data_IF_119200890017
#
_entry.id   IF_119200890017
#
_cell.length_a   1.000
_cell.length_b   1.000
_cell.length_c   1.000
_cell.angle_alpha   90.00
_cell.angle_beta   90.00
_cell.angle_gamma   90.00
#
_symmetry.space_group_name_H-M   'P 1'
#
loop_
_entity.id
_entity.type
_entity.pdbx_description
1 polymer ?
#
# COMPACT_ATOMS: atom_id res chain seq x y z
N UNK A 1 6.72 17.60 -14.87
CA UNK A 1 7.96 16.76 -14.18
C UNK A 1 9.06 17.30 -14.99
N UNK A 2 9.05 18.12 -15.10
CA UNK A 2 10.39 18.90 -16.26
C UNK A 2 10.95 19.91 -15.31
N UNK A 3 10.99 20.08 -13.85
CA UNK A 3 11.20 21.48 -12.80
C UNK A 3 12.74 21.41 -13.26
N UNK A 4 13.17 19.98 -13.23
CA UNK A 4 14.62 20.23 -12.60
C UNK A 4 15.31 20.45 -11.08
N UNK A 5 14.54 20.16 -10.65
CA UNK A 5 14.26 20.33 -9.39
C UNK A 5 14.56 18.81 -8.48
N UNK A 6 15.45 19.04 -7.31
CA UNK A 6 15.82 17.67 -6.96
C UNK A 6 14.73 16.97 -5.72
N UNK A 7 14.00 18.27 -4.99
CA UNK A 7 13.48 17.83 -3.67
C UNK A 7 12.38 17.33 -4.19
N UNK A 8 12.55 15.72 -3.32
CA UNK A 8 11.46 14.70 -3.50
C UNK A 8 10.39 14.44 -1.90
N UNK A 9 10.00 13.52 -2.16
CA UNK A 9 8.99 12.95 -1.19
C UNK A 9 9.43 12.74 0.32
N UNK A 10 10.59 12.21 -0.60
CA UNK A 10 11.63 11.78 1.27
C UNK A 10 12.54 13.20 1.63
N UNK A 11 12.38 14.46 1.09
CA UNK A 11 12.93 15.64 1.51
C UNK A 11 12.16 16.20 2.47
N UNK A 12 10.50 15.59 2.59
CA UNK A 12 9.61 16.21 2.51
C UNK A 12 9.52 15.80 4.33
N UNK A 13 9.78 14.65 4.62
CA UNK A 13 9.94 14.25 5.84
C UNK A 13 10.78 15.32 6.94
N UNK A 14 12.07 16.18 6.40
CA UNK A 14 12.79 17.07 7.19
C UNK A 14 12.41 18.07 7.19
N UNK A 15 10.91 18.42 6.17
CA UNK A 15 10.85 20.09 6.09
C UNK A 15 9.58 20.42 6.26
N UNK A 16 9.25 20.99 7.62
CA UNK A 16 7.81 21.29 7.90
C UNK A 16 7.23 22.57 6.47
N UNK A 17 8.05 23.82 5.96
CA UNK A 17 7.34 24.05 4.76
C UNK A 17 7.95 23.16 3.26
N UNK A 18 7.11 22.86 2.84
CA UNK A 18 7.35 22.14 1.47
C UNK A 18 7.92 23.04 0.36
N UNK A 19 7.25 23.99 0.39
CA UNK A 19 7.19 25.40 -0.80
C UNK A 19 8.83 25.92 -0.53
N UNK A 20 9.13 26.17 0.86
CA UNK A 20 10.50 26.67 0.87
C UNK A 20 11.02 25.82 0.65
N UNK A 21 11.22 24.46 0.69
CA UNK A 21 12.16 23.17 0.79
C UNK A 21 12.49 23.14 -0.61
N UNK A 22 11.49 23.20 -1.48
CA UNK A 22 11.47 22.86 -2.87
C UNK A 22 12.09 23.94 -3.61
N UNK A 23 11.73 25.11 -3.56
CA UNK A 23 12.45 26.38 -4.10
C UNK A 23 14.06 26.74 -3.78
N UNK A 24 14.55 25.53 -2.32
CA UNK A 24 16.27 25.91 -1.31
C UNK A 24 16.48 24.60 -2.26
N UNK A 25 15.79 23.75 -2.85
CA UNK A 25 16.77 22.58 -3.37
C UNK A 25 17.07 22.95 -5.22
N UNK A 26 18.34 21.93 -4.94
CA UNK A 26 19.51 22.54 -6.19
C UNK A 26 18.28 22.36 -7.81
N UNK A 27 19.00 23.16 -8.37
CA UNK A 27 18.37 22.57 -9.98
C UNK A 27 19.49 22.07 -10.77
N UNK A 28 19.04 20.36 -10.87
CA UNK A 28 20.39 20.22 -11.58
C UNK A 28 20.24 20.10 -13.01
N UNK A 29 19.23 20.50 -13.75
CA UNK A 29 18.96 20.79 -15.44
C UNK A 29 17.82 21.86 -15.28
N UNK A 30 18.19 22.71 -16.95
CA UNK A 30 17.65 23.43 -17.53
C UNK A 30 16.10 23.39 -16.70
N UNK A 31 14.95 23.92 -16.58
CA UNK A 31 13.47 23.63 -16.29
C UNK A 31 12.94 23.12 -17.94
N UNK A 32 12.06 22.58 -18.29
CA UNK A 32 11.50 22.09 -19.98
C UNK A 32 12.10 20.95 -20.58
N UNK A 33 13.28 20.73 -19.93
CA UNK A 33 14.18 20.09 -21.05
C UNK A 33 14.49 18.88 -20.57
N UNK A 34 14.81 18.06 -19.33
CA UNK A 34 14.69 16.94 -19.15
C UNK A 34 13.33 16.25 -18.05
N UNK A 35 13.11 15.11 -18.55
CA UNK A 35 11.39 14.81 -17.74
C UNK A 35 12.53 14.09 -16.01
N UNK A 36 11.82 14.03 -15.13
CA UNK A 36 12.45 13.60 -14.10
C UNK A 36 10.82 13.30 -13.06
N UNK A 37 10.64 12.08 -12.81
CA UNK A 37 9.40 12.23 -12.04
C UNK A 37 9.77 12.90 -10.48
N UNK A 38 8.87 13.88 -10.10
CA UNK A 38 8.48 14.09 -9.17
C UNK A 38 7.37 14.56 -8.12
N UNK A 39 6.84 14.15 -7.34
CA UNK A 39 5.51 14.50 -7.18
C UNK A 39 5.52 15.60 -6.31
N UNK A 40 6.49 16.14 -6.45
CA UNK A 40 6.78 17.81 -5.14
C UNK A 40 5.83 19.01 -6.43
N UNK A 41 6.40 18.35 -7.80
CA UNK A 41 6.01 19.40 -8.75
C UNK A 41 4.05 19.53 -8.52
N UNK A 42 3.48 18.39 -8.32
CA UNK A 42 2.35 18.34 -8.10
C UNK A 42 1.71 19.50 -6.95
N UNK A 43 2.60 19.15 -6.05
CA UNK A 43 2.12 19.91 -4.21
C UNK A 43 2.73 20.70 -4.96
N UNK A 44 3.17 21.61 -5.78
CA UNK A 44 3.49 23.06 -5.96
C UNK A 44 2.30 23.64 -6.34
N UNK A 45 1.44 22.42 -7.73
CA UNK A 45 0.62 23.30 -8.43
C UNK A 45 -0.31 23.41 -7.27
N UNK A 46 -0.63 22.73 -5.92
CA UNK A 46 -1.79 22.82 -4.93
C UNK A 46 -1.49 24.06 -4.14
N UNK A 47 0.00 24.25 -3.60
CA UNK A 47 0.66 25.33 -2.92
C UNK A 47 -0.18 27.01 -4.07
N UNK A 48 0.01 26.72 -5.10
CA UNK A 48 0.17 28.06 -6.20
C UNK A 48 -1.54 28.38 -6.61
N UNK A 49 -2.51 26.92 -6.44
CA UNK A 49 -3.80 26.94 -6.01
C UNK A 49 -4.44 27.70 -5.22
N UNK A 50 -3.96 27.68 -4.05
CA UNK A 50 -4.29 28.05 -2.40
C UNK A 50 -3.93 29.51 -2.18
N UNK A 51 -2.64 29.68 -2.76
CA UNK A 51 -1.96 30.98 -2.82
C UNK A 51 -3.02 32.12 -4.01
N UNK A 52 -3.50 31.83 -5.25
CA UNK A 52 -4.11 32.50 -6.10
C UNK A 52 -5.44 32.58 -5.77
N UNK A 53 -6.21 31.43 -4.82
CA UNK A 53 -8.03 30.92 -5.03
C UNK A 53 -7.86 31.95 -3.68
N UNK A 54 -7.04 31.72 -2.77
CA UNK A 54 -7.34 31.51 -1.03
C UNK A 54 -7.83 30.39 -0.45
N UNK A 55 -8.03 29.52 -0.98
CA UNK A 55 -8.94 28.23 -0.51
C UNK A 55 -7.95 27.22 -1.12
N UNK A 56 -8.29 25.68 -0.24
CA UNK A 56 -7.30 24.64 -0.35
C UNK A 56 -8.09 24.24 -1.47
N UNK A 57 -7.56 22.45 -2.29
CA UNK A 57 -7.88 21.93 -3.57
C UNK A 57 -9.12 21.33 -2.84
N UNK A 58 -9.53 21.22 -1.80
CA UNK A 58 -10.59 20.13 -1.32
C UNK A 58 -11.68 21.36 -1.42
N UNK A 59 -11.61 22.67 -1.23
CA UNK A 59 -12.91 23.51 -0.89
C UNK A 59 -12.73 23.78 -2.44
N UNK A 60 -11.61 24.23 -3.02
CA UNK A 60 -11.71 24.75 -4.77
C UNK A 60 -12.60 23.81 -5.84
N UNK A 61 -12.17 22.39 -5.49
CA UNK A 61 -12.51 21.27 -6.21
C UNK A 61 -14.37 20.96 -5.91
N UNK A 62 -14.41 20.83 -4.47
CA UNK A 62 -16.01 20.74 -4.10
C UNK A 62 -17.10 21.24 -5.23
N UNK A 63 -17.28 22.61 -4.89
CA UNK A 63 -18.50 23.34 -6.17
C UNK A 63 -17.89 22.60 -7.66
N UNK A 64 -16.73 22.16 -8.18
CA UNK A 64 -16.51 22.54 -9.66
C UNK A 64 -16.10 21.17 -10.27
N UNK A 65 -15.88 19.92 -9.35
CA UNK A 65 -15.58 18.95 -9.76
C UNK A 65 -16.40 17.61 -8.82
N UNK A 66 -16.45 17.72 -7.42
CA UNK A 66 -16.60 16.92 -6.34
C UNK A 66 -18.54 16.57 -6.72
N UNK A 67 -18.91 17.82 -6.20
CA UNK A 67 -20.48 17.80 -6.49
C UNK A 67 -21.20 17.84 -7.65
N UNK A 68 -20.38 18.46 -9.06
CA UNK A 68 -21.21 17.74 -10.14
C UNK A 68 -21.15 16.13 -10.42
N UNK A 69 -19.49 15.64 -10.51
CA UNK A 69 -19.84 14.43 -10.23
C UNK A 69 -20.44 13.44 -9.22
N UNK A 70 -21.15 13.94 -8.39
CA UNK A 70 -21.65 13.27 -7.24
C UNK A 70 -20.70 12.00 -6.45
N UNK A 71 -19.95 13.05 -6.17
CA UNK A 71 -18.57 12.56 -5.38
C UNK A 71 -18.36 12.92 -3.97
N UNK A 72 -18.84 12.37 -2.54
CA UNK A 72 -18.96 12.68 -1.77
C UNK A 72 -18.28 12.01 -0.53
N UNK A 73 -17.87 11.18 -0.66
CA UNK A 73 -16.29 10.13 -0.03
C UNK A 73 -15.18 10.57 -0.75
N UNK A 74 -14.66 11.80 -0.61
CA UNK A 74 -13.46 11.92 -1.16
C UNK A 74 -12.71 12.57 -0.22
N UNK A 75 -10.95 12.97 -0.20
CA UNK A 75 -10.25 13.27 1.40
C UNK A 75 -8.65 13.28 0.57
N UNK A 76 -8.10 14.38 0.84
CA UNK A 76 -7.41 14.88 0.92
C UNK A 76 -5.91 14.68 1.91
N UNK A 77 -5.29 14.07 1.85
CA UNK A 77 -3.71 14.54 3.02
C UNK A 77 -3.16 16.18 2.97
N UNK A 78 -3.39 16.32 3.93
CA UNK A 78 -2.28 17.80 4.14
C UNK A 78 -0.55 17.87 4.59
N UNK A 79 -0.10 18.92 4.03
CA UNK A 79 1.18 19.20 4.36
C UNK A 79 1.54 19.40 5.61
N UNK A 80 2.39 19.84 6.54
CA UNK A 80 2.64 20.51 7.89
C UNK A 80 2.02 21.87 7.74
N UNK A 81 2.11 22.71 6.76
CA UNK A 81 1.52 23.57 6.40
C UNK A 81 -0.02 23.87 6.36
N UNK A 82 -1.17 23.14 6.16
CA UNK A 82 -2.09 22.71 5.91
C UNK A 82 -2.41 23.09 4.15
N UNK A 83 -1.99 22.55 3.45
CA UNK A 83 -2.08 22.44 2.27
C UNK A 83 -1.82 20.82 1.93
N UNK A 84 -3.34 20.83 0.94
CA UNK A 84 -3.16 19.07 0.07
C UNK A 84 -2.24 18.81 -0.40
N UNK A 85 -1.44 17.82 -0.17
CA UNK A 85 -0.49 17.17 -1.11
C UNK A 85 -0.04 17.07 -2.27
N UNK A 86 -1.40 17.01 -2.88
CA UNK A 86 -1.63 17.39 -4.64
C UNK A 86 -0.89 16.30 -5.48
N UNK A 87 0.20 15.79 -5.49
CA UNK A 87 1.09 14.33 -5.45
C UNK A 87 0.57 13.31 -5.28
N UNK A 88 -0.04 12.96 -3.93
CA UNK A 88 -0.34 12.09 -3.25
C UNK A 88 -1.17 12.25 -2.43
N UNK A 89 -1.72 10.95 -1.68
CA UNK A 89 -2.46 11.59 -0.65
C UNK A 89 -4.25 11.61 -0.97
N UNK A 90 -4.65 11.61 -2.36
CA UNK A 90 -5.92 11.76 -2.53
C UNK A 90 -6.66 10.00 -1.83
N UNK A 91 -7.74 9.85 -0.98
CA UNK A 91 -8.51 9.15 -0.76
C UNK A 91 -9.79 9.14 -1.59
N UNK A 92 -10.11 8.26 -2.24
CA UNK A 92 -11.50 8.35 -3.35
C UNK A 92 -11.65 6.77 -3.83
N UNK A 93 -12.96 6.35 -3.72
CA UNK A 93 -13.11 5.14 -4.15
C UNK A 93 -13.00 4.93 -6.02
N UNK A 94 -13.07 3.66 -6.07
CA UNK A 94 -12.73 3.61 -7.61
C UNK A 94 -14.17 4.13 -8.32
N UNK A 95 -15.75 3.81 -7.99
CA UNK A 95 -16.33 3.87 -8.68
C UNK A 95 -16.82 5.74 -8.99
N UNK A 96 -16.16 6.56 -7.94
CA UNK A 96 -15.78 7.51 -8.15
C UNK A 96 -14.90 8.09 -9.25
N UNK A 97 -13.53 7.30 -8.56
CA UNK A 97 -12.53 7.71 -9.43
C UNK A 97 -12.35 7.27 -11.16
N UNK A 98 -13.58 6.18 -11.39
CA UNK A 98 -14.28 6.39 -12.87
C UNK A 98 -14.94 7.29 -13.53
N UNK A 99 -15.90 7.71 -12.56
CA UNK A 99 -16.50 9.25 -13.24
C UNK A 99 -15.30 9.97 -13.88
N UNK A 100 -14.42 10.29 -13.13
CA UNK A 100 -13.05 10.53 -13.23
C UNK A 100 -12.37 10.80 -14.73
N UNK A 101 -12.28 9.35 -15.02
CA UNK A 101 -11.93 8.71 -16.29
C UNK A 101 -12.70 9.51 -17.69
N UNK A 102 -14.04 8.79 -16.64
CA UNK A 102 -15.40 9.07 -17.97
C UNK A 102 -15.51 10.43 -18.55
N UNK A 103 -15.06 11.59 -17.49
CA UNK A 103 -15.10 13.01 -17.51
C UNK A 103 -14.45 13.12 -18.90
N UNK A 104 -12.85 12.17 -18.67
CA UNK A 104 -11.84 12.57 -19.35
C UNK A 104 -12.25 12.04 -21.16
N UNK A 105 -13.04 10.93 -20.90
CA UNK A 105 -13.24 10.11 -22.21
C UNK A 105 -14.20 11.03 -23.21
N UNK A 106 -15.43 11.61 -21.97
CA UNK A 106 -16.63 12.71 -22.84
C UNK A 106 -15.70 14.28 -23.10
N UNK A 107 -14.62 14.00 -23.10
CA UNK A 107 -14.12 15.53 -23.67
C UNK A 107 -14.60 16.58 -22.68
N UNK A 108 -14.54 16.14 -21.28
CA UNK A 108 -14.59 17.36 -20.15
C UNK A 108 -16.07 17.54 -19.58
N UNK A 109 -16.99 16.90 -20.58
CA UNK A 109 -18.79 16.75 -20.33
C UNK A 109 -19.31 15.95 -19.70
N UNK A 110 -20.24 16.13 -18.23
CA UNK A 110 -20.54 15.84 -17.57
C UNK A 110 -22.09 15.96 -17.81
N UNK A 111 -23.19 14.97 -18.42
CA UNK A 111 -24.52 15.16 -18.01
C UNK A 111 -24.75 16.69 -18.54
N UNK A 112 -24.73 16.90 -19.81
CA UNK A 112 -24.76 17.92 -20.41
C UNK A 112 -23.79 19.61 -19.99
N UNK A 113 -23.38 19.29 -18.94
CA UNK A 113 -22.48 20.53 -18.62
C UNK A 113 -20.73 20.26 -18.65
N UNK A 114 -19.87 21.53 -19.35
CA UNK A 114 -19.01 21.33 -19.12
C UNK A 114 -18.30 21.58 -17.99
N UNK A 115 -17.53 20.76 -17.21
CA UNK A 115 -16.72 21.17 -16.45
C UNK A 115 -15.17 20.89 -16.73
N UNK A 116 -15.04 20.69 -17.52
CA UNK A 116 -13.14 21.26 -18.03
C UNK A 116 -13.44 21.35 -19.55
N UNK A 117 -12.66 22.29 -19.93
CA UNK A 117 -12.49 22.41 -21.24
C UNK A 117 -12.16 21.65 -22.20
N UNK A 118 -12.21 21.17 -23.18
CA UNK A 118 -11.86 20.26 -24.35
C UNK A 118 -10.64 20.25 -24.70
N UNK A 119 -10.38 22.26 -24.91
CA UNK A 119 -8.41 22.24 -25.06
C UNK A 119 -7.76 21.45 -24.08
N UNK A 120 -8.17 21.49 -22.87
CA UNK A 120 -7.52 21.00 -21.69
C UNK A 120 -7.04 19.50 -21.53
N UNK A 121 -8.34 18.81 -22.27
CA UNK A 121 -8.07 17.34 -22.14
C UNK A 121 -7.49 17.51 -23.02
N UNK A 122 -7.56 17.29 -24.51
CA UNK A 122 -6.72 17.24 -25.48
C UNK A 122 -4.94 17.71 -24.84
N UNK A 123 -4.91 18.62 -24.49
CA UNK A 123 -3.34 19.19 -24.33
C UNK A 123 -2.64 18.20 -23.26
N UNK A 124 -3.42 17.88 -21.89
CA UNK A 124 -3.52 16.71 -21.20
C UNK A 124 -2.59 15.90 -21.41
N UNK A 125 -3.96 15.19 -22.09
CA UNK A 125 -3.45 13.55 -22.83
C UNK A 125 -2.80 13.84 -23.82
N UNK A 126 -2.20 14.59 -24.39
CA UNK A 126 -1.19 14.18 -25.66
C UNK A 126 0.33 14.29 -25.09
N UNK A 127 1.29 13.89 -25.77
CA UNK A 127 2.79 13.75 -25.13
C UNK A 127 3.12 15.25 -25.08
N UNK A 128 3.78 15.76 -24.05
CA UNK A 128 4.95 16.84 -23.88
C UNK A 128 5.55 16.94 -23.82
N UNK A 129 6.63 15.39 -23.30
CA UNK A 129 7.97 15.09 -23.03
C UNK A 129 7.96 13.54 -22.79
N UNK A 130 9.08 13.19 -23.84
CA UNK A 130 9.48 11.85 -23.64
C UNK A 130 10.07 11.29 -22.07
N UNK A 131 9.13 10.11 -21.83
CA UNK A 131 9.83 9.70 -20.49
C UNK A 131 10.90 8.68 -20.90
N UNK A 132 11.72 8.36 -19.64
CA UNK A 132 13.26 7.38 -20.20
C UNK A 132 12.34 6.16 -20.16
N UNK A 133 12.70 4.82 -21.23
CA UNK A 133 12.09 3.68 -21.32
C UNK A 133 11.68 2.83 -19.97
N UNK A 134 12.50 2.99 -18.86
CA UNK A 134 12.30 2.98 -17.61
C UNK A 134 11.35 2.72 -17.06
N UNK A 135 10.14 4.12 -17.81
CA UNK A 135 8.69 4.20 -17.47
C UNK A 135 7.97 3.09 -18.07
N UNK A 136 8.21 2.17 -19.06
CA UNK A 136 7.71 1.65 -19.74
C UNK A 136 7.19 2.29 -21.05
N UNK A 137 5.86 1.47 -21.71
CA UNK A 137 5.47 2.22 -23.02
C UNK A 137 4.99 3.18 -22.84
N UNK A 138 5.36 4.34 -21.84
CA UNK A 138 4.73 5.72 -22.10
C UNK A 138 5.41 6.97 -22.04
N UNK A 139 4.55 8.01 -22.82
CA UNK A 139 5.55 9.35 -22.36
C UNK A 139 4.69 9.71 -21.52
N UNK A 140 5.03 11.09 -21.14
CA UNK A 140 4.07 12.18 -20.04
C UNK A 140 3.47 12.90 -20.85
N UNK A 141 1.82 13.90 -20.67
CA UNK A 141 1.40 14.57 -20.65
C UNK A 141 1.44 15.56 -19.52
N UNK A 142 0.18 16.24 -18.75
CA UNK A 142 0.41 17.03 -18.33
C UNK A 142 -0.60 16.90 -16.91
N UNK A 143 0.36 15.85 -16.21
CA UNK A 143 0.65 14.97 -14.82
C UNK A 143 -0.30 13.66 -15.37
N UNK A 144 -0.13 13.52 -16.03
CA UNK A 144 -0.66 11.91 -17.22
C UNK A 144 0.06 11.94 -18.08
N UNK A 145 0.19 9.86 -17.74
CA UNK A 145 0.44 9.07 -18.60
C UNK A 145 0.26 8.76 -19.84
N UNK A 146 1.19 8.78 -20.92
CA UNK A 146 0.23 8.87 -22.06
C UNK A 146 1.17 7.99 -23.28
N UNK A 147 0.18 6.45 -23.61
CA UNK A 147 0.72 5.39 -23.85
C UNK A 147 1.47 5.91 -25.66
N UNK A 148 2.22 5.32 -25.45
CA UNK A 148 3.43 5.17 -27.04
C UNK A 148 3.21 4.47 -28.19
N UNK A 149 2.62 3.36 -27.93
CA UNK A 149 1.69 2.27 -29.25
C UNK A 149 0.13 2.57 -29.30
N UNK A 150 0.02 2.52 -28.08
CA UNK A 150 -1.53 2.54 -27.73
C UNK A 150 -1.83 3.79 -27.14
N UNK A 151 -3.22 4.05 -28.33
CA UNK A 151 -4.22 5.32 -27.64
C UNK A 151 -4.78 4.81 -26.57
N UNK A 152 -3.87 5.58 -25.53
CA UNK A 152 -4.62 5.32 -24.18
C UNK A 152 -3.75 6.54 -23.25
N UNK A 153 -4.54 6.79 -22.00
CA UNK A 153 -3.80 7.29 -20.78
C UNK A 153 -4.21 7.11 -19.65
N UNK A 154 -3.36 7.17 -18.49
CA UNK A 154 -2.81 6.74 -17.87
C UNK A 154 -2.85 7.10 -16.36
N UNK A 155 -3.45 7.54 -15.41
CA UNK A 155 -3.21 7.81 -13.61
C UNK A 155 -2.65 7.15 -13.22
N UNK A 156 -1.43 7.07 -12.74
CA UNK A 156 -0.33 5.89 -12.17
C UNK A 156 -0.08 5.99 -10.93
N UNK A 157 -0.75 5.63 -10.03
CA UNK A 157 -0.16 5.44 -8.40
C UNK A 157 0.27 4.24 -7.80
N UNK A 158 1.74 4.55 -7.44
CA UNK A 158 2.43 2.86 -6.84
C UNK A 158 1.48 1.98 -6.59
N UNK A 159 1.71 0.83 -6.61
CA UNK A 159 1.38 -0.53 -5.78
C UNK A 159 -0.04 -0.42 -6.40
N UNK A 160 -0.06 -0.26 -7.34
CA UNK A 160 -1.16 -0.28 -8.58
C UNK A 160 -2.56 0.43 -8.17
N UNK A 161 -2.35 1.73 -7.68
CA UNK A 161 -3.14 2.90 -8.08
C UNK A 161 -3.34 3.40 -8.99
N UNK A 162 -4.34 3.07 -9.89
CA UNK A 162 -4.24 3.19 -11.41
C UNK A 162 -5.80 3.70 -11.75
N UNK A 163 -5.85 4.69 -12.77
CA UNK A 163 -7.04 4.76 -13.82
C UNK A 163 -6.77 4.53 -15.39
N UNK A 164 -6.93 3.70 -15.90
CA UNK A 164 -6.51 3.53 -17.59
C UNK A 164 -7.69 3.55 -18.42
N UNK A 165 -7.69 4.57 -19.31
CA UNK A 165 -8.27 5.00 -20.03
C UNK A 165 -8.14 4.82 -21.81
N UNK A 166 -8.88 4.05 -22.38
CA UNK A 166 -8.44 3.98 -23.33
C UNK A 166 -10.01 4.47 -24.62
N UNK A 167 -9.32 5.63 -24.90
CA UNK A 167 -10.55 6.58 -26.30
C UNK A 167 -11.27 5.81 -27.51
N UNK A 168 -10.22 4.66 -27.56
CA UNK A 168 -10.90 4.19 -28.92
C UNK A 168 -11.73 3.22 -28.87
N UNK A 169 -12.13 2.57 -27.53
CA UNK A 169 -13.35 1.64 -26.60
C UNK A 169 -14.34 2.37 -25.68
N UNK A 170 -13.66 3.40 -25.10
CA UNK A 170 -14.77 4.24 -24.42
C UNK A 170 -14.87 3.33 -23.16
N UNK A 171 -13.47 2.57 -22.84
CA UNK A 171 -13.04 1.87 -21.51
C UNK A 171 -12.14 2.78 -20.70
N UNK A 172 -12.67 2.94 -19.23
CA UNK A 172 -12.07 2.81 -17.84
C UNK A 172 -11.78 1.83 -17.05
N UNK A 173 -10.69 1.70 -16.90
CA UNK A 173 -10.32 0.38 -15.88
C UNK A 173 -9.94 1.31 -14.80
N UNK A 174 -10.27 0.24 -13.65
CA UNK A 174 -9.57 1.19 -12.21
C UNK A 174 -9.05 -0.23 -11.81
N UNK A 175 -8.22 0.12 -10.71
CA UNK A 175 -7.44 -1.23 -10.16
C UNK A 175 -7.10 0.35 -8.61
N UNK A 176 -7.53 -0.68 -7.23
CA UNK A 176 -6.74 -0.50 -5.83
C UNK A 176 -6.07 -1.27 -5.67
N UNK A 177 -4.92 -1.43 -5.56
CA UNK A 177 -4.39 -2.98 -4.94
C UNK A 177 -3.18 -2.27 -3.67
N UNK A 178 -2.94 -3.40 -3.10
CA UNK A 178 -1.56 -3.46 -2.73
C UNK A 178 -0.59 -4.24 -2.93
N UNK A 179 -0.16 -3.96 -4.35
CA UNK A 179 1.10 -5.10 -5.40
C UNK A 179 2.67 -4.82 -5.10
N UNK A 180 3.13 -5.14 -5.56
CA UNK A 180 4.83 -4.99 -5.78
C UNK A 180 4.99 -4.14 -6.96
N UNK A 181 4.06 -3.28 -7.36
CA UNK A 181 4.37 -2.46 -8.81
C UNK A 181 4.48 -0.96 -8.24
N UNK A 182 5.59 -0.76 -8.55
CA UNK A 182 6.23 1.07 -8.22
C UNK A 182 5.26 1.60 -9.19
N UNK A 183 5.69 1.63 -10.65
CA UNK A 183 5.04 2.30 -11.59
C UNK A 183 4.33 1.70 -13.01
N UNK A 184 4.37 1.98 -14.32
CA UNK A 184 3.91 1.70 -15.47
C UNK A 184 4.20 0.30 -16.05
N UNK A 185 5.33 -0.62 -15.15
CA UNK A 185 5.53 -1.94 -15.88
C UNK A 185 4.67 -2.74 -15.40
N UNK A 186 3.47 -2.41 -14.66
CA UNK A 186 2.65 -3.11 -13.99
C UNK A 186 2.15 -4.11 -14.97
N UNK A 187 1.75 -5.58 -14.14
CA UNK A 187 1.18 -6.68 -14.88
C UNK A 187 -0.63 -6.14 -15.05
N UNK A 188 -1.09 -5.48 -14.55
CA UNK A 188 -2.39 -4.70 -14.70
C UNK A 188 -2.09 -4.70 -16.30
N UNK A 189 -1.39 -3.35 -16.31
CA UNK A 189 -1.25 -2.43 -18.05
C UNK A 189 -1.03 -3.65 -18.94
N UNK A 190 -0.13 -4.79 -18.82
CA UNK A 190 0.10 -5.73 -19.72
C UNK A 190 -1.14 -6.47 -19.79
N UNK A 191 -2.63 -6.98 -18.95
CA UNK A 191 -3.23 -7.93 -18.83
C UNK A 191 -5.20 -6.53 -19.51
N UNK A 192 -4.84 -5.48 -18.85
CA UNK A 192 -5.85 -4.66 -19.60
C UNK A 192 -5.42 -4.27 -21.07
N UNK A 193 -3.86 -4.12 -21.58
CA UNK A 193 -4.17 -3.84 -23.15
C UNK A 193 -4.21 -4.94 -23.88
N UNK A 194 -3.92 -6.57 -22.99
CA UNK A 194 -4.36 -7.70 -24.32
C UNK A 194 -6.18 -7.83 -23.88
N UNK A 195 -6.57 -7.38 -23.05
CA UNK A 195 -8.54 -7.73 -22.79
C UNK A 195 -8.95 -6.80 -23.56
N UNK A 196 -8.81 -5.33 -23.36
CA UNK A 196 -9.34 -4.05 -23.54
C UNK A 196 -8.89 -3.05 -24.10
N UNK A 197 -7.74 -3.70 -25.15
CA UNK A 197 -6.82 -2.48 -26.14
C UNK A 197 -7.50 -2.88 -27.25
N UNK A 198 -6.13 -2.43 -28.23
CA UNK A 198 -6.85 -2.21 -29.93
C UNK A 198 -6.87 -3.61 -30.28
N UNK A 199 -8.31 -3.50 -31.06
CA UNK A 199 -9.12 -4.74 -31.30
C UNK A 199 -10.18 -4.85 -30.75
N UNK A 200 -10.49 -4.84 -29.36
CA UNK A 200 -12.01 -4.20 -29.10
C UNK A 200 -12.52 -3.67 -29.57
N UNK A 201 -14.14 -3.72 -30.39
CA UNK A 201 -14.70 -2.71 -31.17
C UNK A 201 -16.06 -3.31 -30.96
N UNK A 202 -16.80 -3.59 -29.91
CA UNK A 202 -18.23 -3.77 -29.91
C UNK A 202 -18.93 -2.66 -30.75
N UNK A 203 -19.82 -2.80 -32.16
CA UNK A 203 -20.83 -2.46 -32.94
C UNK A 203 -21.59 -2.45 -32.18
N UNK A 204 -22.45 -3.03 -31.24
CA UNK A 204 -23.64 -2.62 -30.53
C UNK A 204 -23.35 -3.66 -29.02
N UNK A 205 -24.35 -3.31 -27.93
CA UNK A 205 -24.50 -4.15 -26.92
C UNK A 205 -24.16 -5.19 -26.97
N UNK A 206 -23.61 -6.63 -26.76
CA UNK A 206 -23.81 -7.82 -26.75
C UNK A 206 -24.97 -8.63 -26.27
N UNK A 207 -25.61 -9.20 -26.50
CA UNK A 207 -26.69 -9.78 -25.81
C UNK A 207 -26.54 -10.55 -24.46
N UNK A 208 -27.11 -10.73 -23.29
CA UNK A 208 -27.08 -10.87 -21.95
C UNK A 208 -26.73 -12.46 -21.82
N UNK A 209 -25.93 -12.87 -21.75
CA UNK A 209 -25.51 -13.92 -21.43
C UNK A 209 -25.35 -14.43 -19.56
N UNK A 210 -26.49 -14.88 -19.47
CA UNK A 210 -26.23 -15.49 -17.65
C UNK A 210 -25.67 -16.55 -17.64
N UNK A 211 -24.96 -17.27 -18.85
CA UNK A 211 -24.00 -18.11 -18.23
C UNK A 211 -22.62 -17.23 -17.61
N UNK A 212 -22.27 -16.53 -18.58
CA UNK A 212 -21.03 -15.69 -18.49
C UNK A 212 -21.18 -14.78 -17.03
N UNK A 213 -22.30 -14.11 -16.93
CA UNK A 213 -22.84 -13.52 -15.54
C UNK A 213 -22.45 -14.41 -14.50
N UNK A 214 -23.11 -15.87 -14.28
CA UNK A 214 -23.01 -16.60 -13.42
C UNK A 214 -21.18 -17.33 -13.64
N UNK A 215 -20.39 -17.38 -14.16
CA UNK A 215 -19.41 -17.91 -13.97
C UNK A 215 -18.62 -16.55 -13.67
N UNK A 216 -18.53 -14.89 -14.20
CA UNK A 216 -18.09 -13.74 -13.14
C UNK A 216 -18.33 -14.12 -12.04
N UNK A 217 -19.77 -13.88 -11.05
CA UNK A 217 -19.80 -13.97 -10.04
C UNK A 217 -19.34 -14.81 -8.94
N UNK A 218 -19.57 -16.27 -9.82
CA UNK A 218 -18.50 -17.24 -9.20
C UNK A 218 -17.20 -16.84 -8.70
N UNK A 219 -16.75 -16.46 -9.47
CA UNK A 219 -15.24 -16.16 -9.81
C UNK A 219 -14.75 -14.82 -8.72
N UNK A 220 -15.86 -13.81 -8.28
CA UNK A 220 -15.79 -12.83 -7.63
C UNK A 220 -16.07 -13.10 -6.37
N UNK A 221 -16.64 -14.32 -6.01
CA UNK A 221 -17.02 -14.95 -4.37
C UNK A 221 -15.90 -15.40 -4.05
N UNK A 222 -15.26 -16.18 -5.55
CA UNK A 222 -13.63 -17.09 -5.07
C UNK A 222 -12.73 -16.31 -4.77
N UNK A 223 -12.64 -15.14 -5.42
CA UNK A 223 -11.77 -13.95 -4.76
C UNK A 223 -11.84 -13.73 -3.42
N UNK A 224 -12.87 -13.51 -3.00
CA UNK A 224 -13.14 -12.70 -2.07
C UNK A 224 -12.90 -13.84 -1.08
N UNK A 225 -13.62 -14.80 -0.64
CA UNK A 225 -13.03 -15.99 0.26
C UNK A 225 -11.75 -16.57 0.18
N UNK A 226 -10.89 -16.50 -0.94
CA UNK A 226 -9.21 -17.40 -1.17
C UNK A 226 -8.45 -16.48 -0.94
N UNK A 227 -8.44 -15.28 -0.74
CA UNK A 227 -7.62 -14.03 -1.23
C UNK A 227 -6.07 -14.48 0.39
N UNK A 228 -6.33 -14.87 1.35
CA UNK A 228 -5.34 -15.36 1.92
C UNK A 228 -5.10 -17.13 2.12
N UNK A 229 -5.96 -17.60 1.28
CA UNK A 229 -5.54 -19.44 1.64
C UNK A 229 -6.81 -19.33 3.40
N UNK A 230 -7.18 -20.77 2.59
CA UNK A 230 -7.17 -21.75 3.96
C UNK A 230 -6.90 -22.05 4.71
N UNK A 231 -7.41 -22.71 6.41
CA UNK A 231 -6.98 -23.30 7.14
C UNK A 231 -6.63 -24.42 6.63
N UNK A 232 -5.42 -25.08 7.05
CA UNK A 232 -5.14 -26.72 7.03
C UNK A 232 -4.88 -27.24 8.25
N UNK A 233 -5.46 -26.66 9.61
CA UNK A 233 -5.63 -27.38 10.87
C UNK A 233 -6.92 -26.74 11.14
N UNK A 234 -8.22 -27.82 12.22
CA UNK A 234 -9.02 -27.77 12.63
C UNK A 234 -9.22 -25.97 13.34
N UNK A 235 -10.05 -25.00 13.00
CA UNK A 235 -9.89 -23.95 13.64
C UNK A 235 -10.64 -23.62 14.82
N UNK A 236 -11.71 -23.98 15.27
CA UNK A 236 -12.19 -24.17 16.73
C UNK A 236 -10.93 -25.20 17.52
N UNK A 237 -10.76 -25.92 17.35
CA UNK A 237 -9.55 -27.00 18.37
C UNK A 237 -8.38 -26.09 18.46
N UNK A 238 -7.74 -25.22 17.49
CA UNK A 238 -6.67 -24.66 17.60
C UNK A 238 -7.01 -23.34 18.42
N UNK A 239 -7.75 -22.45 18.42
CA UNK A 239 -8.64 -21.36 18.81
C UNK A 239 -8.69 -21.55 20.54
N UNK A 240 -9.46 -22.73 20.74
CA UNK A 240 -9.57 -23.52 22.11
C UNK A 240 -8.30 -23.68 22.86
N UNK A 241 -7.23 -24.21 21.82
CA UNK A 241 -6.05 -24.32 22.62
C UNK A 241 -5.36 -23.03 22.63
N UNK A 242 -5.25 -22.33 22.11
CA UNK A 242 -4.40 -20.87 22.19
C UNK A 242 -5.14 -19.93 23.12
N UNK A 243 -6.05 -19.99 23.79
CA UNK A 243 -7.29 -19.02 24.48
C UNK A 243 -6.52 -19.12 25.69
N UNK A 244 -6.40 -18.03 26.15
CA UNK A 244 -5.37 -17.17 27.50
C UNK A 244 -3.99 -17.73 27.57
N UNK A 245 -3.64 -18.02 26.64
CA UNK A 245 -1.80 -17.83 26.38
C UNK A 245 -1.26 -16.72 26.21
N UNK A 246 -0.51 -16.14 27.26
CA UNK A 246 0.30 -14.62 26.51
C UNK A 246 1.40 -15.24 26.90
N UNK A 247 2.13 -14.26 26.24
CA UNK A 247 3.69 -14.25 25.54
C UNK A 247 3.94 -13.07 25.88
N UNK A 248 5.43 -13.04 26.10
CA UNK A 248 6.27 -11.52 26.26
C UNK A 248 7.64 -11.56 25.96
N UNK A 249 8.57 -10.41 25.62
CA UNK A 249 9.60 -10.66 25.45
C UNK A 249 10.82 -9.89 26.15
N UNK A 250 10.02 -9.78 27.49
CA UNK A 250 10.63 -9.07 29.12
C UNK A 250 11.12 -7.45 28.31
N UNK A 251 11.48 -6.83 27.14
CA UNK A 251 11.83 -6.06 26.50
C UNK A 251 10.73 -5.26 25.27
N UNK A 252 11.00 -3.53 25.18
CA UNK A 252 10.08 -3.27 23.91
C UNK A 252 11.21 -3.39 22.90
N UNK A 253 10.28 -3.79 21.52
CA UNK A 253 10.45 -4.12 20.63
C UNK A 253 10.96 -3.32 19.31
N UNK A 254 10.89 -3.63 18.38
CA UNK A 254 11.57 -2.17 16.94
C UNK A 254 10.15 -1.76 16.96
N UNK A 255 10.18 -1.04 16.08
CA UNK A 255 8.58 -0.43 15.27
C UNK A 255 8.17 -1.42 14.19
N UNK A 256 9.06 -1.77 13.34
CA UNK A 256 9.24 -3.27 12.69
C UNK A 256 8.20 -4.00 13.24
N UNK A 257 8.37 -4.40 14.55
CA UNK A 257 7.54 -5.70 14.95
C UNK A 257 6.22 -4.98 15.49
N UNK A 258 5.59 -4.22 15.25
CA UNK A 258 4.11 -3.64 15.82
C UNK A 258 3.01 -3.88 14.44
N UNK A 259 2.25 -3.50 14.76
CA UNK A 259 0.99 -3.78 13.94
C UNK A 259 0.52 -3.06 12.51
N UNK A 260 1.51 -1.76 13.03
CA UNK A 260 1.43 -0.75 11.70
C UNK A 260 2.65 -1.27 10.61
N UNK A 261 2.39 -1.30 9.39
CA UNK A 261 3.82 -1.65 8.42
C UNK A 261 4.55 -0.10 8.36
N UNK A 262 6.03 -0.71 8.12
CA UNK A 262 7.06 0.49 8.68
C UNK A 262 6.84 1.58 7.00
N UNK A 263 6.48 0.96 5.98
CA UNK A 263 5.88 2.23 5.03
C UNK A 263 5.08 3.18 5.23
N UNK A 264 4.03 2.40 6.05
CA UNK A 264 2.87 3.39 6.49
C UNK A 264 3.47 4.09 7.43
N UNK A 265 4.25 3.87 8.59
CA UNK A 265 4.78 4.60 9.40
C UNK A 265 5.50 6.14 8.83
N UNK A 266 6.54 5.14 8.07
CA UNK A 266 7.38 6.48 7.44
C UNK A 266 6.68 7.62 6.42
N UNK A 267 5.89 7.22 5.47
CA UNK A 267 4.90 7.72 4.27
C UNK A 267 3.60 8.71 5.26
N UNK A 268 3.72 8.68 6.61
CA UNK A 268 2.47 9.65 7.49
C UNK A 268 3.39 10.33 8.49
N UNK A 269 4.66 9.73 8.85
CA UNK A 269 5.28 10.06 9.99
C UNK A 269 4.61 9.83 11.63
N UNK A 270 3.92 8.65 11.33
CA UNK A 270 3.47 8.23 12.39
C UNK A 270 4.07 6.47 12.81
N UNK A 271 4.97 7.06 13.95
CA UNK A 271 5.44 6.02 14.41
C UNK A 271 5.44 4.96 15.91
N UNK A 272 5.23 3.60 15.70
CA UNK A 272 5.15 3.47 16.59
C UNK A 272 6.00 2.36 17.25
N UNK A 273 6.17 2.00 18.46
CA UNK A 273 6.68 0.76 19.36
C UNK A 273 6.68 -0.61 18.65
N UNK A 274 7.41 -1.92 18.99
CA UNK A 274 7.15 -2.69 18.41
C UNK A 274 6.15 -3.84 19.38
N UNK A 275 5.84 -4.58 19.65
CA UNK A 275 4.46 -5.86 20.30
C UNK A 275 5.65 -6.25 21.19
N UNK A 276 5.60 -6.02 22.30
CA UNK A 276 6.66 -6.89 23.54
C UNK A 276 5.35 -7.93 23.87
N UNK A 277 4.09 -7.65 24.11
CA UNK A 277 3.25 -8.21 24.60
C UNK A 277 2.15 -8.83 24.20
N UNK A 278 2.03 -10.14 24.07
CA UNK A 278 0.49 -10.29 23.37
C UNK A 278 -0.22 -11.64 23.98
N UNK A 279 -1.54 -11.54 24.14
CA UNK A 279 -2.57 -12.92 24.37
C UNK A 279 -3.21 -13.01 23.42
N UNK A 280 -4.21 -14.51 23.66
CA UNK A 280 -4.67 -14.40 22.62
C UNK A 280 -6.01 -14.85 22.81
N UNK A 281 -7.48 -14.60 22.70
CA UNK A 281 -8.72 -14.37 23.24
C UNK A 281 -9.59 -15.35 22.84
N UNK A 282 -10.58 -16.59 22.99
CA UNK A 282 -11.24 -17.40 22.27
C UNK A 282 -12.59 -16.95 22.64
N UNK A 283 -13.82 -16.16 22.56
CA UNK A 283 -14.78 -15.18 23.12
C UNK A 283 -15.75 -16.49 22.51
N UNK A 284 -16.45 -17.19 23.19
CA UNK A 284 -17.32 -18.20 22.73
C UNK A 284 -19.04 -18.00 23.05
N UNK A 285 -19.01 -16.67 24.20
CA UNK A 285 -20.32 -16.41 24.74
C UNK A 285 -21.64 -15.53 23.99
N UNK A 286 -20.96 -15.40 22.65
CA UNK A 286 -21.72 -14.59 21.50
C UNK A 286 -22.58 -15.64 20.65
N UNK A 287 -23.34 -14.83 19.80
CA UNK A 287 -23.94 -15.90 18.70
C UNK A 287 -22.74 -16.14 17.81
N UNK A 288 -21.49 -15.82 17.43
CA UNK A 288 -20.90 -16.16 16.75
C UNK A 288 -19.38 -16.09 17.55
N UNK A 289 -18.58 -16.93 17.86
CA UNK A 289 -17.36 -17.02 18.05
C UNK A 289 -16.58 -16.21 17.57
N UNK A 290 -16.16 -15.42 18.52
CA UNK A 290 -14.68 -14.40 18.13
C UNK A 290 -13.44 -14.79 18.47
N UNK A 291 -12.16 -15.28 17.95
CA UNK A 291 -10.77 -15.14 17.96
C UNK A 291 -10.12 -13.58 17.92
N UNK A 292 -10.06 -13.34 19.53
CA UNK A 292 -8.90 -11.93 19.30
C UNK A 292 -7.73 -12.09 19.41
N UNK A 293 -6.60 -11.24 18.94
CA UNK A 293 -5.04 -11.33 19.17
C UNK A 293 -5.16 -9.69 20.09
N UNK A 294 -4.91 -9.71 21.27
CA UNK A 294 -4.85 -8.71 22.34
C UNK A 294 -3.18 -8.51 22.45
N UNK A 295 -3.11 -6.98 22.10
CA UNK A 295 -1.03 -7.02 22.06
C UNK A 295 -1.29 -5.62 22.84
N UNK A 296 0.05 -5.33 23.38
CA UNK A 296 0.33 -3.94 24.09
C UNK A 296 1.78 -3.35 22.94
N UNK A 297 1.20 -2.51 22.42
CA UNK A 297 1.88 -1.85 21.85
C UNK A 297 2.46 -0.38 22.26
N UNK A 298 3.12 0.29 22.34
CA UNK A 298 3.63 1.97 22.30
C UNK A 298 2.74 2.17 24.10
N UNK A 299 2.70 1.24 24.76
CA UNK A 299 2.26 1.37 26.05
C UNK A 299 0.51 1.52 26.30
N UNK A 300 0.00 1.00 25.31
CA UNK A 300 -1.57 0.90 24.97
C UNK A 300 -1.85 -1.07 24.28
N UNK A 301 -2.99 -1.24 25.24
CA UNK A 301 -3.35 -2.56 24.77
C UNK A 301 -4.32 -1.69 23.59
N UNK A 302 -4.40 -2.86 22.43
CA UNK A 302 -4.87 -3.06 21.58
C UNK A 302 -5.60 -4.57 20.91
N UNK A 303 -6.69 -4.48 20.71
CA UNK A 303 -7.19 -5.54 20.04
C UNK A 303 -7.79 -5.84 19.04
N UNK A 304 -7.27 -7.07 17.98
CA UNK A 304 -7.08 -7.42 16.99
C UNK A 304 -7.91 -8.76 16.69
N UNK A 305 -9.64 -8.39 16.44
CA UNK A 305 -10.56 -9.59 15.84
C UNK A 305 -9.56 -9.94 14.42
N UNK A 306 -10.05 -11.35 14.53
CA UNK A 306 -9.31 -12.02 13.58
C UNK A 306 -10.54 -12.98 13.09
N UNK A 307 -10.50 -12.53 11.67
CA UNK A 307 -11.61 -13.92 11.31
C UNK A 307 -10.78 -15.19 9.96
N UNK A 308 -11.45 -16.27 10.38
CA UNK A 308 -10.93 -17.04 9.61
C UNK A 308 -11.45 -17.68 8.23
N UNK A 309 -12.75 -17.64 8.33
CA UNK A 309 -13.36 -17.71 6.74
C UNK A 309 -13.94 -16.85 6.25
N UNK A 310 -14.15 -15.81 6.84
CA UNK A 310 -14.25 -14.23 6.84
C UNK A 310 -13.17 -13.18 7.29
N UNK A 311 -13.03 -12.13 6.40
CA UNK A 311 -12.20 -11.04 7.19
C UNK A 311 -13.21 -10.55 8.28
N UNK A 312 -12.18 -9.98 9.52
CA UNK A 312 -12.87 -9.03 10.91
C UNK A 312 -12.51 -8.01 10.35
N UNK A 313 -13.61 -6.94 9.68
CA UNK A 313 -12.96 -5.59 10.37
C UNK A 313 -13.09 -4.74 11.56
N UNK A 314 -11.77 -4.22 11.80
CA UNK A 314 -11.86 -3.53 12.66
C UNK A 314 -10.95 -2.14 12.54
N UNK A 315 -11.30 -1.23 13.54
CA UNK A 315 -10.19 0.22 13.09
C UNK A 315 -9.19 0.14 14.39
N UNK A 316 -8.01 0.56 13.68
CA UNK A 316 -6.80 0.38 14.24
C UNK A 316 -5.73 1.50 14.58
N UNK A 317 -6.02 2.15 15.77
CA UNK A 317 -5.71 3.85 16.26
C UNK A 317 -4.33 3.33 16.99
N UNK A 318 -3.36 4.93 16.49
CA UNK A 318 -2.32 4.86 16.71
C UNK A 318 -2.13 6.57 16.45
N UNK A 319 -1.75 7.21 17.52
CA UNK A 319 -1.47 8.50 17.99
C UNK A 319 -2.70 9.38 17.46
N UNK A 320 -3.94 9.25 17.61
CA UNK A 320 -4.92 9.49 17.04
C UNK A 320 -4.89 9.64 15.68
N UNK A 321 -4.26 8.58 14.90
CA UNK A 321 -4.79 8.72 13.15
C UNK A 321 -5.60 6.76 13.64
N UNK A 322 -6.80 6.93 12.51
CA UNK A 322 -7.68 5.80 12.80
C UNK A 322 -7.06 4.70 11.35
N UNK A 323 -6.95 3.51 11.44
CA UNK A 323 -6.73 2.88 10.00
C UNK A 323 -7.63 1.83 10.10
N UNK A 324 -9.17 1.82 9.16
CA UNK A 324 -9.69 0.75 8.42
C UNK A 324 -8.99 -0.71 8.07
N UNK A 325 -8.73 -1.47 8.94
CA UNK A 325 -8.01 -2.25 8.51
C UNK A 325 -8.96 -4.13 8.26
N UNK A 326 -8.94 -5.47 7.80
CA UNK A 326 -9.73 -5.63 7.12
C UNK A 326 -8.75 -7.22 8.18
N UNK A 327 -8.85 -8.00 9.10
CA UNK A 327 -7.78 -8.92 9.84
C UNK A 327 -8.54 -10.51 9.16
N UNK A 328 -7.10 -11.06 8.72
CA UNK A 328 -7.55 -12.57 8.34
C UNK A 328 -6.61 -13.39 8.98
N UNK A 329 -6.79 -14.49 9.46
CA UNK A 329 -6.23 -15.59 10.43
C UNK A 329 -6.04 -17.03 8.96
N UNK A 330 -5.32 -17.84 9.32
CA UNK A 330 -5.48 -18.85 9.09
C UNK A 330 -4.59 -20.09 9.96
N UNK A 331 -4.44 -20.92 10.15
CA UNK A 331 -3.53 -22.28 10.97
C UNK A 331 -3.09 -22.94 9.67
N UNK A 332 -1.81 -23.20 9.83
CA UNK A 332 -0.90 -24.10 8.80
C UNK A 332 0.19 -24.50 9.43
N UNK A 333 0.89 -25.12 8.79
CA UNK A 333 2.40 -25.97 9.22
C UNK A 333 3.53 -25.39 8.55
N UNK A 334 4.30 -24.99 9.06
CA UNK A 334 5.73 -24.73 8.74
C UNK A 334 7.24 -24.93 9.12
N UNK A 335 7.90 -25.38 8.09
CA UNK A 335 9.26 -25.63 8.67
C UNK A 335 10.69 -24.58 8.95
N UNK A 336 10.76 -24.28 10.07
CA UNK A 336 11.64 -23.36 10.39
C UNK A 336 12.82 -23.10 9.71
N UNK A 337 13.45 -23.91 8.78
CA UNK A 337 14.47 -23.93 8.04
C UNK A 337 14.81 -22.60 7.77
N UNK A 338 13.68 -21.67 7.17
CA UNK A 338 13.53 -20.43 6.56
C UNK A 338 14.04 -19.08 7.22
N UNK A 339 13.60 -19.19 8.88
CA UNK A 339 14.08 -18.38 10.05
C UNK A 339 15.22 -18.21 10.55
N UNK A 340 15.68 -16.93 10.77
CA UNK A 340 17.15 -16.50 11.31
C UNK A 340 17.52 -16.97 12.72
N UNK A 341 16.44 -17.19 13.38
CA UNK A 341 16.93 -16.82 14.90
C UNK A 341 16.56 -18.19 15.52
N UNK A 342 16.15 -18.77 14.31
CA UNK A 342 16.19 -20.58 15.17
C UNK A 342 17.85 -21.22 15.77
N UNK A 343 17.44 -21.24 16.04
CA UNK A 343 19.42 -22.09 17.25
C UNK A 343 19.51 -23.35 16.70
N UNK A 344 20.51 -23.66 16.48
CA UNK A 344 21.24 -24.73 16.40
C UNK A 344 20.26 -26.50 16.45
N UNK A 345 19.78 -26.10 17.24
CA UNK A 345 18.86 -27.05 18.37
C UNK A 345 17.56 -27.63 17.45
N UNK A 346 17.13 -27.05 16.14
CA UNK A 346 16.00 -27.83 15.80
C UNK A 346 16.55 -28.57 14.64
N UNK A 347 15.91 -30.01 14.05
CA UNK A 347 16.44 -30.35 13.17
C UNK A 347 15.92 -30.02 12.14
N UNK A 348 16.66 -30.52 10.86
CA UNK A 348 15.83 -29.64 9.66
C UNK A 348 14.92 -29.85 9.09
N UNK A 349 14.11 -31.07 9.29
CA UNK A 349 12.71 -31.53 8.72
C UNK A 349 11.85 -30.99 10.30
N UNK A 350 12.13 -30.38 10.85
CA UNK A 350 11.06 -30.14 11.82
C UNK A 350 9.92 -29.45 11.41
N UNK A 351 8.62 -29.81 11.75
CA UNK A 351 7.16 -29.22 11.27
C UNK A 351 6.91 -28.41 12.47
N UNK A 352 6.41 -26.94 12.67
CA UNK A 352 5.51 -26.43 13.58
C UNK A 352 4.02 -26.32 13.38
N UNK A 353 3.06 -26.17 14.06
CA UNK A 353 1.66 -25.69 13.68
C UNK A 353 1.86 -24.02 13.85
N UNK A 354 1.22 -23.43 13.20
CA UNK A 354 1.55 -22.26 13.26
C UNK A 354 -0.01 -21.59 12.80
N UNK A 355 -0.38 -20.17 13.52
CA UNK A 355 -0.92 -19.09 13.55
C UNK A 355 -0.65 -18.05 12.51
N UNK A 356 -0.79 -17.61 10.89
CA UNK A 356 -0.55 -16.70 10.43
C UNK A 356 -1.61 -15.28 10.35
N UNK A 357 -1.35 -14.39 10.32
CA UNK A 357 -2.39 -13.30 10.66
C UNK A 357 -2.16 -12.36 9.48
N UNK A 358 -3.05 -11.78 8.62
CA UNK A 358 -2.91 -10.85 8.12
C UNK A 358 -3.73 -9.44 8.25
N UNK A 359 -3.18 -8.58 8.76
CA UNK A 359 -3.88 -7.32 8.95
C UNK A 359 -3.96 -6.45 7.24
N UNK A 360 -4.74 -6.50 6.58
CA UNK A 360 -5.16 -5.67 5.33
C UNK A 360 -5.61 -4.14 5.63
N UNK A 361 -4.71 -3.40 5.69
CA UNK A 361 -5.15 -1.44 5.53
C UNK A 361 -6.03 -1.15 4.77
N UNK A 362 -7.09 -1.06 5.00
CA UNK A 362 -7.98 -0.87 3.23
C UNK A 362 -7.80 0.50 2.95
N UNK A 363 -7.71 1.67 3.69
CA UNK A 363 -7.60 3.05 3.00
C UNK A 363 -5.93 3.10 2.64
N UNK A 364 -5.02 1.93 2.26
CA UNK A 364 -3.92 2.12 2.30
C UNK A 364 -3.44 0.74 1.16
N UNK A 365 -2.46 0.96 0.49
CA UNK A 365 -1.75 0.16 -0.46
C UNK A 365 -0.50 -0.99 0.41
N UNK A 366 -0.68 -1.09 1.72
CA UNK A 366 -0.07 -2.03 2.94
C UNK A 366 -0.80 -3.11 3.71
N UNK A 367 0.21 -4.31 3.57
CA UNK A 367 -0.63 -5.39 5.02
C UNK A 367 0.47 -6.02 5.58
N UNK A 368 -0.06 -5.91 6.88
CA UNK A 368 1.02 -6.24 7.74
C UNK A 368 0.72 -8.03 7.86
N UNK A 369 1.72 -8.95 8.22
CA UNK A 369 1.53 -10.04 7.89
C UNK A 369 2.31 -10.39 9.06
N UNK A 370 1.72 -11.36 10.42
CA UNK A 370 2.28 -11.77 11.22
C UNK A 370 2.36 -13.52 11.26
N UNK A 371 3.43 -13.85 11.71
CA UNK A 371 3.12 -15.40 11.73
C UNK A 371 3.88 -15.64 13.38
N UNK A 372 3.04 -16.82 13.86
CA UNK A 372 3.21 -17.46 15.18
C UNK A 372 3.75 -18.91 14.78
N UNK A 373 5.06 -19.30 15.33
CA UNK A 373 5.28 -21.20 14.88
C UNK A 373 5.48 -20.87 16.38
N UNK A 374 4.56 -21.85 16.87
CA UNK A 374 4.39 -22.38 17.78
C UNK A 374 5.92 -23.48 18.38
N UNK A 375 7.33 -23.41 18.98
CA UNK A 375 7.98 -24.38 18.97
C UNK A 375 7.81 -25.36 19.96
N UNK A 376 7.07 -24.92 21.32
CA UNK A 376 7.32 -25.83 22.54
C UNK A 376 6.02 -25.00 22.89
N UNK A 377 5.60 -25.32 24.27
CA UNK A 377 4.33 -24.97 24.96
C UNK A 377 4.67 -24.08 25.85
N UNK A 378 5.89 -23.63 25.75
CA UNK A 378 6.34 -21.92 26.37
C UNK A 378 7.22 -21.17 25.77
N UNK A 379 7.06 -21.75 24.41
CA UNK A 379 7.91 -20.72 23.48
C UNK A 379 6.90 -20.24 22.23
N UNK A 380 7.20 -19.25 21.61
CA UNK A 380 6.33 -19.18 20.16
C UNK A 380 7.44 -18.26 19.72
N UNK A 381 8.25 -18.24 17.83
CA UNK A 381 8.47 -17.55 17.21
C UNK A 381 7.64 -16.48 16.61
N UNK A 382 7.51 -15.68 16.12
CA UNK A 382 6.58 -14.73 15.76
C UNK A 382 7.44 -13.75 14.74
N UNK A 383 7.26 -13.83 13.69
CA UNK A 383 8.14 -13.44 11.93
C UNK A 383 7.00 -12.63 11.84
N UNK A 384 7.48 -11.11 11.85
CA UNK A 384 7.04 -9.56 11.20
C UNK A 384 7.23 -9.29 10.00
N UNK A 385 6.57 -9.59 8.74
CA UNK A 385 6.32 -9.28 7.21
C UNK A 385 5.43 -8.14 6.93
N UNK A 386 5.84 -7.77 6.46
CA UNK A 386 4.65 -6.70 5.15
C UNK A 386 4.61 -6.92 3.48
N UNK A 387 3.85 -6.19 3.23
CA UNK A 387 3.45 -6.20 1.53
C UNK A 387 3.09 -4.94 1.27
N UNK A 388 3.25 -4.33 0.89
CA UNK A 388 5.04 -4.90 -0.91
C UNK A 388 5.75 -5.63 0.41
N UNK A 389 6.55 -5.90 -0.32
CA UNK A 389 7.54 -7.31 0.21
C UNK A 389 9.02 -6.59 0.42
N UNK A 390 9.83 -6.72 1.33
CA UNK A 390 10.92 -6.31 1.50
C UNK A 390 12.20 -6.23 0.47
N UNK A 391 11.38 -7.27 -0.57
CA UNK A 391 12.60 -7.30 -1.70
C UNK A 391 12.09 -6.34 -2.73
N UNK A 392 10.78 -6.11 -2.68
CA UNK A 392 10.32 -4.72 -3.49
C UNK A 392 11.13 -3.63 -2.99
N UNK A 393 11.24 -3.30 -1.92
CA UNK A 393 11.08 -2.08 -1.03
C UNK A 393 13.06 -1.99 -1.57
N UNK A 394 13.83 -3.10 -1.42
CA UNK A 394 15.25 -3.17 -1.61
C UNK A 394 15.37 -2.88 -2.98
N UNK A 395 14.80 -3.39 -3.96
CA UNK A 395 15.15 -3.32 -5.57
C UNK A 395 14.56 -1.33 -5.86
N UNK A 396 13.95 -1.02 -5.24
CA UNK A 396 13.28 0.30 -5.65
C UNK A 396 14.16 1.45 -4.83
N UNK A 397 15.08 1.21 -3.53
CA UNK A 397 15.48 1.96 -2.76
C UNK A 397 16.86 1.64 -3.65
N UNK A 398 17.59 0.90 -4.07
CA UNK A 398 18.81 0.56 -5.49
C UNK A 398 18.37 0.69 -6.67
N UNK A 399 17.22 1.45 -7.04
CA UNK A 399 17.15 2.12 -8.40
C UNK A 399 17.39 3.58 -8.31
N UNK A 400 16.09 3.97 -7.04
CA UNK A 400 16.80 5.53 -6.61
C UNK A 400 18.14 5.91 -6.22
N UNK A 401 18.69 4.98 -5.46
CA UNK A 401 20.46 5.25 -5.18
C UNK A 401 21.37 5.48 -5.75
N UNK A 402 21.26 4.08 -6.94
CA UNK A 402 22.08 4.00 -7.82
C UNK A 402 21.67 4.99 -9.05
N UNK A 403 21.07 4.84 -9.48
CA UNK A 403 20.59 6.33 -10.56
C UNK A 403 21.25 7.66 -10.21
N UNK A 404 21.07 7.90 -9.34
CA UNK A 404 22.08 9.28 -8.97
C UNK A 404 22.93 9.01 -9.44
N UNK A 405 23.62 7.89 -9.07
CA UNK A 405 25.46 8.07 -8.84
C UNK A 405 26.39 7.46 -11.12
N UNK A 406 25.04 7.46 -11.30
CA UNK A 406 25.19 6.59 -12.69
C UNK A 406 25.54 7.86 -13.67
N UNK A 407 26.99 8.02 -14.81
CA UNK A 407 27.32 9.07 -15.07
C UNK A 407 28.41 9.25 -14.21
N UNK A 408 28.97 9.25 -12.69
CA UNK A 408 29.74 10.01 -12.00
C UNK A 408 30.85 9.29 -12.00
N UNK A 409 31.31 8.11 -12.70
CA UNK A 409 32.54 7.54 -13.35
C UNK A 409 32.53 6.23 -13.15
N UNK A 410 33.11 5.16 -13.44
CA UNK A 410 32.85 3.68 -13.11
C UNK A 410 33.21 2.92 -11.90
N UNK A 411 34.32 3.84 -11.51
CA UNK A 411 34.99 3.60 -10.02
C UNK A 411 33.81 3.61 -8.98
N UNK A 412 33.08 4.61 -9.22
CA UNK A 412 31.73 5.34 -8.12
C UNK A 412 30.88 4.71 -8.36
N UNK A 413 30.31 4.26 -9.05
CA UNK A 413 29.15 2.87 -9.64
C UNK A 413 29.58 1.72 -8.99
N UNK A 414 31.01 1.55 -8.94
CA UNK A 414 31.40 0.30 -8.97
C UNK A 414 31.39 0.31 -7.19
N UNK A 415 31.89 1.18 -6.20
CA UNK A 415 31.59 1.38 -5.32
C UNK A 415 30.37 1.15 -4.49
N UNK A 416 29.64 2.27 -5.20
CA UNK A 416 28.16 2.25 -4.69
C UNK A 416 27.72 1.19 -4.73
N UNK A 417 27.42 0.34 -5.99
CA UNK A 417 27.25 -1.01 -5.96
C UNK A 417 27.18 -2.20 -4.62
N UNK A 418 28.56 -2.13 -4.85
CA UNK A 418 29.53 -2.73 -3.72
C UNK A 418 28.55 -2.68 -2.05
N UNK A 419 28.84 -1.25 -1.60
CA UNK A 419 28.65 -1.16 -0.32
C UNK A 419 26.28 -1.06 -0.20
N UNK A 420 26.06 -1.34 -1.26
CA UNK A 420 24.47 -1.30 -1.10
C UNK A 420 24.40 -2.75 -1.05
N UNK A 421 25.05 -3.24 -1.92
CA UNK A 421 24.69 -4.73 -2.08
C UNK A 421 25.19 -6.00 -0.57
N UNK A 422 26.76 -5.06 -0.33
CA UNK A 422 26.99 -5.38 0.84
C UNK A 422 26.75 -5.41 2.29
N UNK A 423 26.46 -3.80 2.03
CA UNK A 423 26.34 -3.19 3.39
C UNK A 423 24.90 -3.23 3.56
N UNK A 424 23.94 -2.06 2.87
CA UNK A 424 22.66 -1.67 2.79
C UNK A 424 21.65 -2.47 2.63
N UNK A 425 21.74 -3.19 1.86
CA UNK A 425 20.72 -4.58 1.64
C UNK A 425 19.87 -5.57 2.73
N UNK A 426 21.44 -5.94 3.06
CA UNK A 426 21.11 -7.12 4.38
C UNK A 426 20.19 -6.48 5.84
N UNK A 427 21.07 -5.39 6.05
CA UNK A 427 20.32 -4.10 7.02
C UNK A 427 18.78 -3.66 6.54
N UNK A 428 18.57 -3.57 5.80
CA UNK A 428 17.37 -2.77 5.17
C UNK A 428 16.77 -4.19 5.78
N UNK A 429 16.72 -5.08 4.90
CA UNK A 429 15.86 -6.53 4.94
C UNK A 429 16.01 -6.65 6.76
N UNK A 430 17.14 -7.31 6.93
CA UNK A 430 16.48 -7.48 8.91
C UNK A 430 16.03 -6.34 9.57
N UNK A 431 15.70 -4.86 9.28
CA UNK A 431 14.78 -4.25 9.76
C UNK A 431 13.63 -4.15 9.51
N UNK A 432 13.29 -4.65 8.17
CA UNK A 432 11.77 -4.67 7.62
C UNK A 432 11.10 -6.57 7.93
N UNK A 433 12.05 -7.64 8.24
CA UNK A 433 11.80 -9.03 8.09
C UNK A 433 12.55 -9.21 9.90
N UNK A 434 11.65 -9.01 10.78
CA UNK A 434 11.68 -9.43 12.16
C UNK A 434 11.49 -10.57 12.49
N UNK A 435 12.31 -11.39 12.90
CA UNK A 435 11.67 -12.63 13.80
C UNK A 435 12.10 -13.03 15.37
N UNK A 436 11.19 -12.90 16.33
CA UNK A 436 11.50 -12.83 17.21
C UNK A 436 10.92 -13.78 18.54
N UNK A 437 11.33 -14.34 19.49
CA UNK A 437 10.81 -15.29 20.12
C UNK A 437 10.66 -14.78 21.86
N UNK A 438 9.57 -14.82 21.51
CA UNK A 438 8.64 -14.70 22.46
C UNK A 438 8.11 -16.22 23.62
N UNK A 439 8.19 -15.61 25.34
CA UNK A 439 8.05 -16.73 26.26
C UNK A 439 6.78 -16.54 26.69
N UNK A 440 6.25 -17.58 26.52
CA UNK A 440 4.93 -17.86 27.62
C UNK A 440 5.17 -17.31 28.96
N UNK A 441 4.19 -16.41 29.37
CA UNK A 441 4.25 -15.79 30.67
C UNK A 441 3.41 -17.13 31.92
N UNK A 442 4.31 -17.27 32.67
CA UNK A 442 4.41 -18.62 34.00
C UNK A 442 3.17 -17.47 34.14
N UNK A 443 2.06 -18.52 34.73
CA UNK A 443 0.66 -18.28 35.29
C UNK A 443 1.63 -18.51 37.13
N UNK A 444 1.34 -17.80 37.79
CA UNK A 444 1.44 -17.41 39.34
C UNK A 444 0.39 -18.45 39.57
N UNK A 445 0.60 -19.48 40.13
CA UNK A 445 -0.34 -19.95 41.27
C UNK A 445 -0.33 -19.10 42.06
N UNK A 446 -0.93 -18.18 42.41
CA UNK A 446 -1.86 -17.40 43.71
C UNK A 446 -3.33 -17.11 43.37
N UNK A 447 -4.01 -17.85 43.27
CA UNK A 447 -5.68 -16.94 43.79
C UNK A 447 -6.39 -18.35 44.22
N UNK A 448 -6.14 -18.92 45.08
CA UNK A 448 -6.86 -19.76 45.94
C UNK A 448 -7.89 -18.77 46.28
N UNK A 449 -9.37 -18.58 46.30
CA UNK A 449 -9.99 -17.83 47.10
C UNK A 449 -10.37 -18.63 48.53
N UNK A 450 -9.44 -17.56 49.63
CA UNK A 450 -10.16 -18.26 51.14
C UNK A 450 -11.56 -18.37 51.24
N UNK A 451 -11.75 -19.20 52.24
CA UNK A 451 -12.90 -19.75 51.95
C UNK A 451 -13.72 -18.92 53.13
#
# INVERSE_FOLDING_TARGET
>A
MTSGIVFNETGSVTETDWVKGFFDSLVLTPPGKTFNYNSMNSFLLSAAVKKITGTGLMEYLTPRLWEPLGIKNVFWELSPCGIEKGGWGLYIIPEDLAKIGRLYLQGGIWKDKRLIPAEWIEAATAKKVTAPQDFGDFNYGYHIWVGRRQHCFLFNGMFGQNMLCFPDTDIVLIENAGNNEMFQQSHFFKIASKYFGKGLRPSAALPPDQSAEKRLLAVKERLRSDWFGRSRLPIEKCCRALNGLEYNTGQAQAATAGLLPLMIQALQNNYTTGIYHFTFLYDVSGEHPVFNWEVEEGGQKKIVPVGFDRPEYTTIEFQSERYLAAVRGRFTRVSVLNYREVSEDYAENDVYDALEIRISYLEMANSRIVRFIFLSEDSVLVCFREYPDSDFLLMNLEYFTLNRLRGKGRLTEQLANKVYNDVFKARIRSALELDIKYKAVEKTQNEQPDL
#
